data_IF_162993487086
#
_entry.id   IF_162993487086
#
_cell.length_a   1.000
_cell.length_b   1.000
_cell.length_c   1.000
_cell.angle_alpha   90.00
_cell.angle_beta   90.00
_cell.angle_gamma   90.00
#
_symmetry.space_group_name_H-M   'P 1'
#
loop_
_entity.id
_entity.type
_entity.pdbx_description
1 polymer ?
#
# COMPACT_ATOMS: atom_id res chain seq x y z
N UNK A 1 -26.79 -24.32 5.57
CA UNK A 1 -27.51 -24.77 6.49
C UNK A 1 -27.70 -26.31 6.69
N UNK A 2 -26.61 -26.63 7.52
CA UNK A 2 -26.73 -28.48 7.95
C UNK A 2 -25.79 -28.62 9.18
N UNK A 3 -27.22 -28.62 9.98
CA UNK A 3 -26.86 -28.85 11.65
C UNK A 3 -26.60 -30.14 11.96
N UNK A 4 -25.17 -30.51 12.33
CA UNK A 4 -24.70 -31.70 13.28
C UNK A 4 -25.32 -31.68 14.45
N UNK A 5 -25.93 -32.34 14.97
CA UNK A 5 -26.70 -32.76 16.34
C UNK A 5 -25.86 -33.93 16.50
N UNK A 6 -24.82 -34.12 17.77
CA UNK A 6 -24.27 -35.14 18.03
C UNK A 6 -25.29 -35.66 19.20
N UNK A 7 -25.42 -37.00 19.15
CA UNK A 7 -26.21 -37.72 20.21
C UNK A 7 -25.41 -38.32 20.99
N UNK A 8 -25.23 -38.03 22.63
CA UNK A 8 -25.02 -38.26 23.32
C UNK A 8 -25.13 -39.53 24.00
N UNK A 9 -25.20 -40.89 23.64
CA UNK A 9 -25.99 -42.44 24.56
C UNK A 9 -25.28 -42.27 25.48
N UNK A 10 -25.94 -42.24 26.87
CA UNK A 10 -25.13 -42.80 27.99
C UNK A 10 -25.93 -44.55 28.01
N UNK A 11 -24.54 -45.29 28.16
CA UNK A 11 -25.10 -46.23 28.23
C UNK A 11 -24.57 -46.98 30.29
N UNK A 12 -25.87 -47.15 31.11
CA UNK A 12 -25.49 -47.54 32.77
C UNK A 12 -26.27 -49.28 32.50
N UNK A 13 -25.20 -50.16 32.58
CA UNK A 13 -25.47 -51.17 33.51
C UNK A 13 -23.56 -51.46 33.69
N UNK A 14 -23.60 -51.39 34.83
CA UNK A 14 -23.79 -52.59 36.45
C UNK A 14 -23.31 -53.66 36.35
N UNK A 15 -22.46 -53.70 37.10
CA UNK A 15 -22.00 -54.76 38.82
C UNK A 15 -21.03 -54.86 38.88
N UNK A 16 -20.45 -54.59 40.59
CA UNK A 16 -19.23 -55.14 41.10
C UNK A 16 -18.47 -56.33 41.07
N UNK A 17 -16.73 -55.75 41.61
CA UNK A 17 -16.10 -56.65 42.04
C UNK A 17 -14.97 -56.67 41.17
N UNK A 18 -13.80 -55.75 41.69
CA UNK A 18 -12.82 -56.02 41.92
C UNK A 18 -12.11 -54.58 42.29
N UNK A 19 -12.21 -54.19 43.73
CA UNK A 19 -11.38 -53.19 44.28
C UNK A 19 -9.95 -53.48 44.41
N UNK A 20 -8.77 -53.38 43.40
CA UNK A 20 -7.60 -53.05 43.99
C UNK A 20 -6.41 -52.70 42.96
N UNK A 21 -7.03 -52.64 41.46
CA UNK A 21 -5.80 -52.66 40.54
C UNK A 21 -6.38 -50.98 39.45
N UNK A 22 -7.36 -50.04 39.66
CA UNK A 22 -7.35 -49.04 38.66
C UNK A 22 -7.14 -48.01 39.10
N UNK A 23 -6.63 -47.40 40.26
CA UNK A 23 -6.29 -46.23 40.68
C UNK A 23 -4.39 -46.07 39.44
N UNK A 24 -4.18 -46.57 39.42
CA UNK A 24 -2.98 -46.49 37.89
C UNK A 24 -3.69 -46.30 36.77
N UNK A 25 -4.98 -46.59 35.67
CA UNK A 25 -5.08 -47.10 34.75
C UNK A 25 -5.93 -45.80 34.54
N UNK A 26 -6.26 -44.94 35.31
CA UNK A 26 -7.48 -44.00 35.30
C UNK A 26 -6.28 -42.17 35.29
N UNK A 27 -5.29 -42.32 35.83
CA UNK A 27 -4.19 -41.44 35.80
C UNK A 27 -3.97 -41.43 35.12
N UNK A 28 -3.52 -42.35 33.76
CA UNK A 28 -2.97 -42.35 33.10
C UNK A 28 -3.71 -41.58 31.86
N UNK A 29 -5.14 -42.25 31.80
CA UNK A 29 -6.06 -42.19 30.48
C UNK A 29 -6.73 -40.66 30.86
N UNK A 30 -6.57 -40.00 31.57
CA UNK A 30 -6.78 -38.56 32.22
C UNK A 30 -5.77 -37.38 32.17
N UNK A 31 -4.06 -37.90 31.87
CA UNK A 31 -3.12 -37.40 31.42
C UNK A 31 -3.23 -37.63 30.32
N UNK A 32 -3.59 -38.71 29.22
CA UNK A 32 -3.39 -38.82 27.76
C UNK A 32 -5.09 -37.46 27.01
N UNK A 33 -6.27 -38.07 27.81
CA UNK A 33 -6.92 -36.80 27.36
C UNK A 33 -6.83 -35.49 27.66
N UNK A 34 -5.93 -34.92 28.65
CA UNK A 34 -5.39 -33.33 28.97
C UNK A 34 -4.47 -33.31 27.85
N UNK A 35 -3.09 -34.79 27.39
CA UNK A 35 -2.30 -33.90 26.39
C UNK A 35 -3.33 -33.71 24.77
N UNK A 36 -4.22 -34.75 24.69
CA UNK A 36 -4.72 -34.75 23.73
C UNK A 36 -5.91 -33.05 23.38
N UNK A 37 -6.46 -32.65 24.47
CA UNK A 37 -7.34 -31.57 24.69
C UNK A 37 -6.62 -30.41 24.40
N UNK A 38 -5.39 -30.65 25.11
CA UNK A 38 -4.36 -29.45 24.80
C UNK A 38 -3.75 -29.22 23.08
N UNK A 39 -3.56 -30.82 22.80
CA UNK A 39 -3.04 -30.82 21.41
C UNK A 39 -4.18 -30.05 20.71
N UNK A 40 -5.36 -30.71 20.47
CA UNK A 40 -6.54 -29.76 19.96
C UNK A 40 -6.88 -28.07 19.99
N UNK A 41 -6.97 -27.75 20.75
CA UNK A 41 -6.93 -26.75 21.31
C UNK A 41 -5.48 -25.69 20.48
N UNK A 42 -3.99 -26.23 20.52
CA UNK A 42 -2.97 -25.93 19.91
C UNK A 42 -3.58 -25.66 18.51
N UNK A 43 -3.81 -26.87 18.07
CA UNK A 43 -4.52 -26.55 16.45
C UNK A 43 -5.67 -25.99 16.00
N UNK A 44 -6.31 -25.51 16.69
CA UNK A 44 -7.22 -24.84 16.71
C UNK A 44 -6.99 -23.81 16.88
N UNK A 45 -6.46 -23.19 18.01
CA UNK A 45 -5.63 -21.61 17.64
C UNK A 45 -4.73 -21.37 16.56
N UNK A 46 -3.95 -22.59 16.35
CA UNK A 46 -2.95 -22.25 14.76
C UNK A 46 -3.61 -21.83 13.76
N UNK A 47 -4.70 -22.96 13.42
CA UNK A 47 -6.02 -22.98 12.12
C UNK A 47 -6.63 -21.51 12.27
N UNK A 48 -6.96 -20.90 13.21
CA UNK A 48 -7.64 -19.71 13.77
C UNK A 48 -6.89 -18.61 13.37
N UNK A 49 -5.87 -18.81 13.88
CA UNK A 49 -4.46 -17.49 13.46
C UNK A 49 -4.38 -16.92 12.12
N UNK A 50 -4.20 -18.49 11.42
CA UNK A 50 -3.82 -18.57 9.97
C UNK A 50 -5.24 -17.98 9.11
N UNK A 51 -6.05 -18.55 9.44
CA UNK A 51 -7.38 -18.23 8.88
C UNK A 51 -7.99 -16.75 8.75
N UNK A 52 -7.58 -16.23 9.95
CA UNK A 52 -6.98 -14.61 10.57
C UNK A 52 -6.27 -13.71 9.01
N UNK A 53 -4.93 -14.18 9.16
CA UNK A 53 -4.45 -13.76 8.90
C UNK A 53 -4.33 -13.75 6.90
N UNK A 54 -4.94 -14.63 6.82
CA UNK A 54 -5.58 -15.19 5.01
C UNK A 54 -6.39 -14.06 4.87
N UNK A 55 -7.45 -13.97 5.84
CA UNK A 55 -8.59 -13.09 5.89
C UNK A 55 -8.49 -11.32 5.43
N UNK A 56 -7.33 -11.17 6.37
CA UNK A 56 -6.16 -9.78 6.35
C UNK A 56 -6.06 -9.29 5.35
N UNK A 57 -5.29 -10.38 4.77
CA UNK A 57 -4.18 -10.70 3.65
C UNK A 57 -5.01 -10.34 2.24
N UNK A 58 -6.45 -11.17 2.24
CA UNK A 58 -7.53 -11.13 1.00
C UNK A 58 -7.61 -9.64 1.24
N UNK A 59 -8.43 -9.34 2.33
CA UNK A 59 -8.93 -7.76 2.26
C UNK A 59 -7.67 -6.31 2.00
N UNK A 60 -6.38 -6.90 2.31
CA UNK A 60 -5.20 -5.46 1.72
C UNK A 60 -5.45 -5.64 0.50
N UNK A 61 -5.48 -6.82 -0.44
CA UNK A 61 -5.19 -7.19 -1.80
C UNK A 61 -6.64 -6.43 -2.17
N UNK A 62 -7.60 -6.91 -1.92
CA UNK A 62 -8.85 -6.29 -2.44
C UNK A 62 -8.45 -4.67 -2.42
N UNK A 63 -8.52 -4.16 -1.39
CA UNK A 63 -8.24 -3.16 -0.88
C UNK A 63 -7.49 -1.92 -2.12
N UNK A 64 -6.03 -2.92 -2.29
CA UNK A 64 -5.03 -2.20 -3.47
C UNK A 64 -5.61 -1.94 -4.30
N UNK A 65 -6.36 -3.61 -4.93
CA UNK A 65 -6.84 -3.59 -6.42
C UNK A 65 -7.83 -2.26 -6.60
N UNK A 66 -8.26 -1.86 -5.69
CA UNK A 66 -9.33 -0.85 -6.07
C UNK A 66 -8.98 0.58 -5.64
N UNK A 67 -7.81 0.54 -4.90
CA UNK A 67 -7.18 1.99 -5.55
C UNK A 67 -6.04 1.88 -6.95
N UNK A 68 -5.76 0.71 -7.15
CA UNK A 68 -5.34 0.84 -8.25
C UNK A 68 -6.18 1.39 -9.32
N UNK A 69 -7.44 0.93 -9.86
CA UNK A 69 -8.15 1.18 -10.73
C UNK A 69 -8.55 2.68 -10.52
N UNK A 70 -8.69 3.20 -9.60
CA UNK A 70 -8.98 4.61 -8.93
C UNK A 70 -7.87 5.52 -9.37
N UNK A 71 -7.06 4.97 -9.29
CA UNK A 71 -5.78 5.59 -10.04
C UNK A 71 -5.24 5.51 -11.40
N UNK A 72 -5.49 4.15 -11.75
CA UNK A 72 -5.82 3.93 -13.14
C UNK A 72 -6.70 5.17 -14.18
N UNK A 73 -7.90 4.71 -13.39
CA UNK A 73 -8.78 6.12 -13.90
C UNK A 73 -8.65 7.28 -13.83
N UNK A 74 -7.66 7.93 -12.94
CA UNK A 74 -7.53 9.29 -12.53
C UNK A 74 -6.16 9.60 -13.65
N UNK A 75 -5.10 8.59 -14.09
CA UNK A 75 -4.11 9.09 -14.86
C UNK A 75 -5.00 8.72 -16.54
N UNK A 76 -6.11 8.07 -16.64
CA UNK A 76 -6.67 7.88 -17.98
C UNK A 76 -7.43 9.25 -18.23
N UNK A 77 -7.80 10.48 -17.22
CA UNK A 77 -8.60 11.54 -17.12
C UNK A 77 -7.73 12.75 -16.80
N UNK A 78 -6.56 12.10 -17.19
CA UNK A 78 -5.15 13.54 -16.78
C UNK A 78 -5.50 14.16 -15.40
N UNK A 79 -6.24 13.72 -14.75
CA UNK A 79 -6.52 14.29 -13.44
C UNK A 79 -5.99 13.54 -11.73
N UNK A 80 -4.63 13.82 -11.73
CA UNK A 80 -4.20 13.07 -10.41
C UNK A 80 -3.54 13.47 -9.81
N UNK A 81 -3.33 13.11 -8.71
CA UNK A 81 -1.81 14.27 -7.19
C UNK A 81 -0.79 12.86 -7.25
N UNK A 82 0.27 12.80 -7.35
CA UNK A 82 1.00 12.15 -6.90
C UNK A 82 1.62 12.95 -5.50
N UNK A 83 1.13 12.05 -3.94
CA UNK A 83 1.99 12.44 -3.04
C UNK A 83 3.07 11.69 -3.04
N UNK A 84 4.10 12.35 -2.22
CA UNK A 84 5.68 11.59 -2.62
C UNK A 84 6.22 11.24 -0.81
N UNK A 85 6.37 10.40 -0.35
CA UNK A 85 7.08 10.26 0.79
C UNK A 85 8.67 9.67 0.85
N UNK A 86 9.00 9.85 -0.25
CA UNK A 86 10.44 9.86 -1.04
C UNK A 86 11.04 10.75 -1.98
N UNK A 87 12.00 10.94 -1.95
CA UNK A 87 12.54 11.86 -3.06
C UNK A 87 13.95 10.86 -3.32
N UNK A 88 14.53 10.86 -4.42
CA UNK A 88 15.58 10.36 -4.49
C UNK A 88 16.40 11.72 -5.61
N UNK A 89 17.60 11.35 -5.81
CA UNK A 89 18.21 12.38 -6.69
C UNK A 89 19.55 11.83 -7.20
N UNK A 90 20.18 12.62 -8.22
CA UNK A 90 20.77 11.83 -9.47
C UNK A 90 21.83 11.34 -9.19
N UNK A 91 22.58 11.35 -7.97
CA UNK A 91 23.72 10.28 -7.43
C UNK A 91 23.47 8.99 -6.00
N UNK A 92 22.10 8.99 -6.28
CA UNK A 92 21.26 7.97 -5.34
C UNK A 92 21.21 8.64 -3.89
N UNK A 93 21.35 9.66 -3.50
CA UNK A 93 21.15 10.14 -2.07
C UNK A 93 19.46 10.10 -2.32
N UNK A 94 19.01 9.94 -1.24
CA UNK A 94 17.35 9.85 -0.97
C UNK A 94 17.23 10.33 0.22
N UNK A 95 16.11 10.61 0.45
CA UNK A 95 15.37 11.35 1.52
C UNK A 95 13.85 11.16 1.91
N UNK A 96 13.35 10.81 3.28
CA UNK A 96 11.75 10.89 3.00
C UNK A 96 11.61 12.23 3.49
N UNK A 97 10.23 12.98 2.91
CA UNK A 97 9.41 13.56 3.16
C UNK A 97 8.43 13.65 3.26
N UNK A 98 7.98 15.17 3.55
CA UNK A 98 5.96 15.05 3.94
C UNK A 98 5.27 14.93 2.72
N UNK A 99 4.32 14.20 2.63
CA UNK A 99 3.89 14.20 1.58
C UNK A 99 2.78 15.15 1.62
N UNK A 100 2.49 16.11 2.14
CA UNK A 100 1.48 17.19 1.93
C UNK A 100 2.06 18.55 1.34
N UNK A 101 3.40 18.29 1.09
CA UNK A 101 3.96 19.45 0.43
C UNK A 101 5.02 18.78 -0.46
N UNK A 102 5.08 17.73 -1.02
CA UNK A 102 6.26 16.92 -1.87
C UNK A 102 5.21 15.87 -2.71
N UNK A 103 5.01 16.71 -3.89
CA UNK A 103 4.02 16.25 -5.08
C UNK A 103 4.15 16.50 -6.47
N UNK A 104 3.80 15.37 -7.06
CA UNK A 104 3.52 15.78 -9.10
C UNK A 104 2.21 15.92 -9.30
N UNK A 105 1.25 17.01 -9.96
CA UNK A 105 0.05 16.81 -10.22
C UNK A 105 0.12 17.07 -11.84
N UNK A 106 -1.44 16.35 -12.29
CA UNK A 106 -1.85 16.81 -13.62
C UNK A 106 -3.16 17.52 -13.22
N UNK A 107 -3.84 18.38 -13.82
CA UNK A 107 -5.57 18.34 -13.90
C UNK A 107 -5.52 19.04 -15.04
N UNK A 108 -5.93 18.46 -16.13
CA UNK A 108 -6.16 18.57 -17.80
C UNK A 108 -4.69 18.26 -18.35
N UNK A 109 -4.60 20.20 -18.30
CA UNK A 109 -2.81 20.25 -19.24
C UNK A 109 -2.08 20.97 -17.86
N UNK A 110 -2.58 21.21 -17.17
CA UNK A 110 -2.23 22.12 -15.83
C UNK A 110 -1.37 20.76 -14.64
N UNK A 111 0.47 20.95 -14.67
CA UNK A 111 1.11 20.07 -14.25
C UNK A 111 1.56 20.95 -13.15
N UNK A 112 1.71 21.01 -11.70
CA UNK A 112 2.80 21.28 -10.55
C UNK A 112 3.52 20.56 -10.17
N UNK A 113 4.68 20.45 -10.21
CA UNK A 113 5.64 19.90 -9.62
C UNK A 113 6.48 20.79 -8.22
N UNK A 114 5.86 20.25 -7.16
CA UNK A 114 6.84 20.79 -5.51
C UNK A 114 7.71 19.74 -4.88
N UNK A 115 8.74 20.00 -4.66
CA UNK A 115 9.64 19.77 -3.84
C UNK A 115 10.00 20.78 -2.77
N UNK A 116 9.53 20.59 -1.36
CA UNK A 116 10.01 21.28 -0.01
C UNK A 116 10.95 19.73 0.84
N UNK A 117 11.61 20.94 1.43
CA UNK A 117 12.47 20.04 2.90
C UNK A 117 12.61 20.58 3.90
N UNK A 118 12.05 19.60 4.96
CA UNK A 118 12.27 20.70 6.41
C UNK A 118 13.68 21.27 6.84
N UNK A 119 13.55 22.24 6.42
CA UNK A 119 14.88 23.94 6.37
C UNK A 119 14.51 24.82 7.07
N UNK A 120 15.41 25.29 7.68
CA UNK A 120 15.46 26.34 7.94
C UNK A 120 15.15 28.00 7.49
N UNK A 121 15.58 27.20 6.09
CA UNK A 121 15.18 28.19 4.80
C UNK A 121 14.23 28.57 4.22
N UNK A 122 13.02 29.58 4.22
CA UNK A 122 11.73 28.90 3.37
C UNK A 122 11.82 28.96 1.64
N UNK A 123 13.20 28.76 1.40
CA UNK A 123 13.22 28.90 -0.07
C UNK A 123 12.53 29.60 -1.12
N UNK A 124 12.36 29.49 -2.21
CA UNK A 124 11.58 29.85 -3.15
C UNK A 124 10.36 29.99 -3.07
N UNK A 125 9.62 28.83 -2.74
CA UNK A 125 8.65 28.42 -2.70
C UNK A 125 7.76 28.86 -1.26
N UNK A 126 8.55 29.29 -0.13
CA UNK A 126 8.31 29.72 1.39
C UNK A 126 8.36 28.52 2.01
N UNK A 127 8.32 27.40 1.81
CA UNK A 127 8.06 25.97 2.31
C UNK A 127 9.62 25.24 2.27
N UNK A 128 10.42 25.58 2.15
CA UNK A 128 11.92 24.80 2.22
C UNK A 128 12.39 24.59 0.83
N UNK A 129 11.81 25.02 -0.51
CA UNK A 129 12.19 24.43 -1.57
C UNK A 129 11.10 24.89 -2.95
N UNK A 130 11.10 24.45 -3.72
CA UNK A 130 10.75 24.74 -5.59
C UNK A 130 9.16 23.98 -5.62
N UNK A 131 8.25 24.68 -6.04
CA UNK A 131 7.13 24.67 -6.50
C UNK A 131 7.12 25.16 -8.08
N UNK A 132 6.59 24.69 -8.83
CA UNK A 132 6.87 24.83 -10.44
C UNK A 132 5.52 24.40 -10.83
N UNK A 133 5.04 25.30 -12.10
CA UNK A 133 3.69 25.13 -12.35
C UNK A 133 4.09 25.49 -13.57
N UNK A 134 3.64 24.62 -15.01
CA UNK A 134 3.40 24.34 -16.26
C UNK A 134 2.33 23.56 -16.94
N UNK A 135 2.51 23.48 -18.42
CA UNK A 135 1.60 23.29 -19.19
C UNK A 135 2.17 21.57 -19.16
N UNK A 136 0.92 20.83 -19.62
CA UNK A 136 1.64 19.16 -20.12
C UNK A 136 1.40 19.19 -21.53
N UNK A 137 2.72 18.73 -22.11
CA UNK A 137 1.85 18.07 -23.54
C UNK A 137 2.60 16.75 -24.13
N UNK A 138 2.73 16.46 -24.84
CA UNK A 138 2.87 14.96 -25.29
C UNK A 138 2.65 13.69 -24.92
N UNK A 139 1.17 13.73 -24.26
CA UNK A 139 0.82 12.81 -22.84
C UNK A 139 1.12 11.46 -23.82
N UNK A 140 1.75 10.48 -23.15
CA UNK A 140 1.56 9.35 -23.36
C UNK A 140 1.34 7.72 -22.45
N UNK A 141 0.36 7.43 -22.52
CA UNK A 141 0.28 6.06 -21.67
C UNK A 141 -0.21 4.75 -22.30
N UNK A 142 0.97 4.03 -21.71
CA UNK A 142 1.17 2.63 -21.81
C UNK A 142 0.77 1.92 -20.72
N UNK A 143 0.45 0.51 -21.46
CA UNK A 143 0.09 -0.54 -20.18
C UNK A 143 1.02 -1.83 -20.85
N UNK A 144 2.23 -2.18 -20.01
CA UNK A 144 2.68 -3.33 -20.33
C UNK A 144 2.04 -4.74 -20.16
N UNK A 145 2.64 -6.10 -20.34
CA UNK A 145 1.99 -7.27 -20.25
C UNK A 145 1.49 -7.62 -18.97
N UNK A 146 2.11 -6.95 -18.11
CA UNK A 146 1.98 -7.27 -16.59
C UNK A 146 1.04 -6.42 -16.38
N UNK A 147 0.43 -5.89 -16.91
CA UNK A 147 -0.51 -4.52 -16.48
C UNK A 147 -0.05 -3.17 -15.85
N UNK A 148 1.31 -3.15 -15.71
CA UNK A 148 1.70 -1.59 -15.11
C UNK A 148 1.50 -0.69 -15.91
N UNK A 149 1.47 0.54 -15.14
CA UNK A 149 0.50 1.33 -16.18
C UNK A 149 2.17 2.06 -16.39
N UNK A 150 2.77 3.11 -17.23
CA UNK A 150 3.47 3.84 -17.82
C UNK A 150 2.79 5.08 -18.08
N UNK A 151 3.30 6.61 -17.98
CA UNK A 151 2.77 7.72 -18.41
C UNK A 151 3.81 8.53 -18.25
N UNK A 152 4.20 9.29 -19.86
CA UNK A 152 5.05 10.23 -19.90
C UNK A 152 4.51 11.69 -20.51
N UNK A 153 4.96 12.37 -20.25
CA UNK A 153 4.54 13.68 -20.65
C UNK A 153 5.74 14.97 -20.28
N UNK A 154 5.60 16.01 -21.24
CA UNK A 154 6.30 17.18 -21.36
C UNK A 154 5.73 18.03 -20.34
N UNK A 155 6.54 18.54 -19.88
CA UNK A 155 6.07 20.24 -18.95
C UNK A 155 6.98 21.24 -19.31
N UNK A 156 5.98 22.45 -19.80
CA UNK A 156 6.74 23.49 -20.18
C UNK A 156 6.44 24.71 -18.97
N UNK A 157 7.11 25.89 -18.45
CA UNK A 157 5.91 26.30 -17.89
C UNK A 157 7.36 27.23 -17.76
N UNK A 158 6.94 28.74 -16.59
CA UNK A 158 7.45 29.77 -16.46
C UNK A 158 9.13 28.78 -15.55
N UNK A 159 10.34 29.27 -16.11
CA UNK A 159 11.37 29.10 -15.34
C UNK A 159 11.79 27.39 -15.16
N UNK A 160 10.71 26.33 -15.99
CA UNK A 160 11.04 24.86 -15.98
C UNK A 160 10.43 24.49 -17.66
N UNK A 161 11.34 23.46 -18.07
CA UNK A 161 11.06 22.06 -18.92
C UNK A 161 11.95 21.25 -18.78
N UNK A 162 10.90 20.24 -18.95
CA UNK A 162 11.46 18.98 -18.30
C UNK A 162 10.15 18.14 -18.46
N UNK A 163 10.55 16.81 -19.18
CA UNK A 163 10.54 15.74 -19.00
C UNK A 163 10.15 14.88 -17.85
N UNK A 164 8.50 14.29 -17.75
CA UNK A 164 8.17 13.33 -16.72
C UNK A 164 7.93 12.34 -16.95
N UNK A 165 8.36 11.10 -16.41
CA UNK A 165 7.89 9.43 -16.61
C UNK A 165 7.38 9.08 -15.30
N UNK A 166 6.12 8.49 -15.33
CA UNK A 166 5.77 7.96 -14.03
C UNK A 166 5.51 6.42 -14.61
N UNK A 167 5.72 5.39 -13.56
CA UNK A 167 5.28 3.87 -13.32
C UNK A 167 4.65 3.54 -12.25
N UNK A 168 3.19 3.05 -12.65
CA UNK A 168 2.66 2.59 -11.73
C UNK A 168 2.66 0.92 -11.83
N UNK A 169 2.72 0.56 -10.38
CA UNK A 169 2.74 -1.10 -10.01
C UNK A 169 1.40 -1.73 -10.21
N UNK A 170 1.03 -3.13 -10.92
CA UNK A 170 -0.42 -3.40 -11.20
C UNK A 170 -0.27 -3.93 -9.51
N UNK A 171 -2.09 -3.56 -8.77
CA UNK A 171 -2.91 -4.02 -7.64
C UNK A 171 -2.08 -3.22 -6.88
N UNK A 172 -1.69 -1.82 -6.76
CA UNK A 172 -1.33 -0.92 -6.12
C UNK A 172 -1.28 0.53 -6.60
N UNK A 173 -1.41 1.47 -5.88
CA UNK A 173 -1.37 2.97 -6.18
C UNK A 173 -0.36 3.56 -6.08
N UNK A 174 1.35 2.48 -5.64
CA UNK A 174 2.24 2.83 -5.30
C UNK A 174 2.86 3.51 -6.70
N UNK A 175 3.78 4.93 -6.89
CA UNK A 175 3.55 5.24 -8.06
C UNK A 175 5.10 5.98 -8.49
N UNK A 176 6.09 6.07 -9.03
CA UNK A 176 7.42 6.51 -8.92
C UNK A 176 6.98 7.36 -9.97
N UNK A 177 7.11 8.94 -10.19
CA UNK A 177 7.92 9.79 -10.84
C UNK A 177 9.01 10.25 -11.19
N UNK A 178 9.49 10.65 -12.51
CA UNK A 178 11.11 10.69 -12.82
C UNK A 178 10.87 11.86 -13.68
N UNK A 179 11.57 13.28 -13.21
CA UNK A 179 11.44 14.43 -12.95
C UNK A 179 13.01 14.64 -14.10
N UNK A 180 13.33 15.05 -15.18
CA UNK A 180 14.00 15.14 -16.20
C UNK A 180 14.35 16.60 -16.59
N UNK A 181 14.77 17.35 -15.85
CA UNK A 181 14.68 18.76 -16.56
C UNK A 181 15.44 18.98 -17.60
N UNK A 182 15.24 19.69 -18.98
CA UNK A 182 15.98 19.53 -20.17
C UNK A 182 17.02 20.16 -20.58
N UNK A 183 17.55 21.43 -19.66
CA UNK A 183 18.76 22.09 -19.39
C UNK A 183 19.90 21.52 -18.54
N UNK A 184 19.20 20.68 -17.78
CA UNK A 184 20.07 19.89 -16.62
C UNK A 184 19.93 18.61 -16.27
N UNK A 185 20.73 17.91 -16.02
CA UNK A 185 21.41 16.52 -15.73
C UNK A 185 20.74 16.08 -14.58
N UNK A 186 19.94 16.79 -13.62
CA UNK A 186 19.63 16.56 -12.19
C UNK A 186 18.46 15.78 -12.61
N UNK A 187 18.46 14.75 -12.14
CA UNK A 187 17.29 13.63 -12.03
C UNK A 187 16.61 14.13 -10.88
N UNK A 188 15.09 13.99 -10.51
CA UNK A 188 14.65 13.99 -8.97
C UNK A 188 13.87 12.90 -9.47
N UNK A 189 13.87 11.44 -8.53
CA UNK A 189 12.32 10.60 -8.49
C UNK A 189 11.75 10.95 -7.12
N UNK A 190 10.41 10.78 -7.24
CA UNK A 190 9.34 11.07 -6.65
C UNK A 190 8.64 9.74 -6.15
N UNK A 191 8.94 9.56 -4.88
CA UNK A 191 8.13 7.96 -4.95
C UNK A 191 7.19 7.91 -3.66
N UNK A 192 6.26 7.45 -4.27
CA UNK A 192 4.65 7.55 -3.28
C UNK A 192 3.65 6.84 -4.10
N UNK A 193 2.48 7.69 -3.21
CA UNK A 193 0.98 7.21 -3.73
C UNK A 193 0.21 8.08 -4.52
N UNK A 194 -0.64 7.06 -5.88
CA UNK A 194 -0.86 8.25 -6.55
C UNK A 194 -2.72 8.44 -6.48
N UNK A 195 -2.84 9.11 -6.38
CA UNK A 195 -4.39 9.05 -6.06
C UNK A 195 -5.34 10.79 -7.10
N UNK A 196 -6.77 10.35 -7.38
CA UNK A 196 -7.34 11.53 -7.94
C UNK A 196 -7.10 13.01 -7.99
N UNK A 197 -7.13 13.81 -8.35
CA UNK A 197 -6.45 14.90 -7.90
C UNK A 197 -7.26 15.82 -6.95
N UNK A 198 -9.09 15.61 -6.84
CA UNK A 198 -9.65 16.19 -6.48
C UNK A 198 -10.03 15.18 -4.82
N UNK A 199 -9.07 14.17 -4.56
CA UNK A 199 -9.39 13.06 -3.19
C UNK A 199 -8.43 13.07 -2.34
N UNK A 200 -7.20 13.99 -2.65
CA UNK A 200 -6.31 14.46 -1.60
C UNK A 200 -5.82 15.87 -1.72
N UNK A 201 -5.24 16.54 -0.43
CA UNK A 201 -5.19 17.58 0.27
C UNK A 201 -3.82 17.29 0.22
N UNK A 202 -3.09 18.76 -0.69
CA UNK A 202 -1.60 18.90 -0.64
C UNK A 202 -1.65 20.54 -0.27
N UNK A 203 -0.57 21.22 -0.06
CA UNK A 203 -0.14 22.35 0.71
C UNK A 203 0.93 22.94 -0.56
N UNK A 204 0.26 23.51 -1.44
CA UNK A 204 0.92 24.51 -2.67
C UNK A 204 1.39 25.79 -1.87
N UNK A 205 3.23 25.58 -1.65
CA UNK A 205 3.91 26.73 -1.78
C UNK A 205 3.58 27.79 -3.12
N UNK A 206 4.39 28.87 -2.99
CA UNK A 206 3.98 29.78 -4.11
C UNK A 206 5.37 29.31 -5.22
N UNK A 207 4.39 29.14 -6.85
CA UNK A 207 5.19 29.06 -7.77
C UNK A 207 6.58 30.06 -8.14
N UNK A 208 7.27 29.99 -8.92
CA UNK A 208 8.29 30.53 -9.46
C UNK A 208 8.10 31.33 -10.78
#
# INVERSE_FOLDING_TARGET
MKRIVFLLTIFLLGSNMAFAQQEKGTEQISKEAKKEAKKAEKEAKKAEKKAKKEAEKAQKEARQNALFEVAQQAIQNRSFLLKATRVEFKRGQNTHVNSDTNFVSLNGDDAVIQLAFNTAMSGPNGIGGVTVEGKASDIEITTDKKGNISFEMNVMGSGVSARLSFKMTKGTNQCTATVLPNFSSNRITFDGELFPYNSARVFKGSSL
#
